data_IF_043206941187
#
_entry.id   IF_043206941187
#
_cell.length_a   1.000
_cell.length_b   1.000
_cell.length_c   1.000
_cell.angle_alpha   90.00
_cell.angle_beta   90.00
_cell.angle_gamma   90.00
#
_symmetry.space_group_name_H-M   'P 1'
#
loop_
_entity.id
_entity.type
_entity.pdbx_description
1 polymer ?
#
# COMPACT_ATOMS: atom_id res chain seq x y z
N UNK A 1 19.58 17.77 4.69
CA UNK A 1 18.35 17.13 5.22
C UNK A 1 19.00 15.85 5.69
N UNK A 2 18.99 15.61 6.91
CA UNK A 2 18.95 14.32 7.56
C UNK A 2 18.33 13.72 7.80
N UNK A 3 17.65 12.37 7.11
CA UNK A 3 16.80 11.59 7.53
C UNK A 3 17.05 10.88 8.46
N UNK A 4 16.53 11.39 9.72
CA UNK A 4 16.93 10.75 11.51
C UNK A 4 15.97 9.49 11.33
N UNK A 5 17.16 8.91 11.78
CA UNK A 5 16.78 7.00 12.34
C UNK A 5 15.46 7.48 13.02
N UNK A 6 14.80 6.70 12.58
CA UNK A 6 13.61 5.82 13.23
C UNK A 6 13.88 4.44 13.88
N UNK A 7 13.81 4.39 15.26
CA UNK A 7 13.69 3.18 15.94
C UNK A 7 12.60 2.34 16.08
N UNK A 8 12.25 1.29 15.57
CA UNK A 8 10.80 0.57 15.74
C UNK A 8 11.09 -0.15 16.98
N UNK A 9 10.71 0.05 18.32
CA UNK A 9 10.62 -0.53 19.07
C UNK A 9 9.84 -1.50 19.19
N UNK A 10 8.40 -1.48 19.16
CA UNK A 10 7.45 -2.23 19.02
C UNK A 10 7.93 -3.74 18.58
N UNK A 11 7.23 -5.07 19.88
CA UNK A 11 7.03 -6.13 19.36
C UNK A 11 6.42 -6.28 18.81
N UNK A 12 6.98 -7.57 17.26
CA UNK A 12 6.48 -8.20 16.23
C UNK A 12 4.95 -8.66 16.71
N UNK A 13 4.15 -7.93 16.05
CA UNK A 13 2.68 -8.00 15.88
C UNK A 13 2.44 -9.72 16.13
N UNK A 14 2.05 -10.15 17.26
CA UNK A 14 1.71 -11.56 17.29
C UNK A 14 0.70 -11.95 16.43
N UNK A 15 0.56 -12.11 15.19
CA UNK A 15 -0.64 -12.73 14.36
C UNK A 15 -1.47 -14.20 14.32
N UNK A 16 -2.36 -14.23 14.28
CA UNK A 16 -3.02 -15.42 15.03
C UNK A 16 -2.80 -16.34 13.79
N UNK A 17 -2.51 -17.59 14.68
CA UNK A 17 -1.63 -18.94 14.16
C UNK A 17 -2.72 -19.18 12.91
N UNK A 18 -2.82 -19.23 11.78
CA UNK A 18 -3.64 -19.60 10.97
C UNK A 18 -3.77 -21.37 10.72
N UNK A 19 -4.52 -21.57 11.27
CA UNK A 19 -5.31 -23.36 11.15
C UNK A 19 -5.50 -23.05 10.29
N UNK A 20 -4.78 -24.52 9.37
CA UNK A 20 -5.42 -25.06 7.98
C UNK A 20 -6.39 -25.72 8.23
N UNK A 21 -7.66 -25.35 7.01
CA UNK A 21 -8.72 -25.94 7.54
C UNK A 21 -8.99 -27.69 7.18
N UNK A 22 -8.04 -28.08 7.13
CA UNK A 22 -7.62 -29.63 6.56
C UNK A 22 -7.09 -30.62 7.93
N UNK A 23 -8.17 -31.94 7.69
CA UNK A 23 -7.42 -32.15 8.91
C UNK A 23 -5.83 -33.36 7.68
N UNK A 24 -4.95 -33.54 9.04
CA UNK A 24 -2.88 -33.98 7.91
C UNK A 24 -3.58 -35.39 8.01
N UNK A 25 -4.09 -36.22 7.12
CA UNK A 25 -3.87 -37.22 6.67
C UNK A 25 -2.31 -37.31 6.43
N UNK A 26 -1.70 -38.79 6.95
CA UNK A 26 -0.22 -38.82 7.28
C UNK A 26 0.94 -38.79 5.46
N UNK A 27 -0.09 -38.78 4.58
CA UNK A 27 0.69 -38.60 3.16
C UNK A 27 1.17 -37.60 2.46
N UNK A 28 1.93 -37.40 2.26
CA UNK A 28 2.42 -36.01 1.61
C UNK A 28 2.86 -36.17 0.45
N UNK A 29 2.61 -35.23 -0.70
CA UNK A 29 2.33 -35.07 -2.30
C UNK A 29 3.24 -33.66 -2.24
N UNK A 30 4.63 -33.80 -3.60
CA UNK A 30 5.37 -33.14 -3.86
C UNK A 30 4.06 -32.58 -5.16
N UNK A 31 3.61 -31.19 -4.63
CA UNK A 31 3.16 -30.77 -5.87
C UNK A 31 4.04 -29.30 -6.66
N UNK A 32 3.92 -29.78 -7.49
CA UNK A 32 4.45 -28.28 -8.81
C UNK A 32 3.40 -27.25 -8.81
N UNK A 33 3.55 -26.35 -8.63
CA UNK A 33 2.46 -24.93 -8.89
C UNK A 33 3.42 -23.71 -9.62
N UNK A 34 2.64 -23.02 -10.41
CA UNK A 34 2.95 -22.05 -11.11
C UNK A 34 2.84 -20.77 -10.34
N UNK A 35 3.00 -20.89 -8.55
CA UNK A 35 3.52 -19.77 -7.77
C UNK A 35 5.00 -19.39 -8.19
N UNK A 36 5.53 -18.45 -8.05
CA UNK A 36 6.51 -17.84 -7.63
C UNK A 36 6.80 -17.35 -6.49
N UNK A 37 7.62 -16.92 -5.63
CA UNK A 37 7.86 -16.41 -4.37
C UNK A 37 9.50 -15.44 -4.91
N UNK A 38 8.47 -13.98 -4.74
CA UNK A 38 9.19 -12.69 -4.56
C UNK A 38 10.04 -12.93 -3.40
N UNK A 39 11.32 -12.73 -3.56
CA UNK A 39 12.05 -12.72 -2.20
C UNK A 39 13.11 -11.74 -2.86
N UNK A 40 13.06 -10.62 -1.52
CA UNK A 40 13.77 -9.56 -1.56
C UNK A 40 14.99 -9.26 -0.97
N UNK A 41 15.99 -8.92 -1.86
CA UNK A 41 17.03 -8.97 -1.60
C UNK A 41 17.33 -7.90 0.13
N UNK A 42 17.15 -7.04 0.05
CA UNK A 42 17.59 -6.06 0.95
C UNK A 42 15.83 -5.82 1.90
N UNK A 43 15.83 -5.65 3.21
CA UNK A 43 14.72 -4.88 3.50
C UNK A 43 14.58 -3.29 3.01
N UNK A 44 13.55 -3.44 2.22
CA UNK A 44 13.40 -2.00 1.51
C UNK A 44 12.44 -1.26 2.13
N UNK A 45 12.24 0.00 2.65
CA UNK A 45 11.08 0.82 2.96
C UNK A 45 10.05 1.09 2.24
N UNK A 46 8.88 0.66 2.37
CA UNK A 46 7.54 0.90 1.55
C UNK A 46 7.30 2.33 2.24
N UNK A 47 7.18 3.41 1.04
CA UNK A 47 6.51 5.25 1.57
C UNK A 47 5.07 4.75 0.82
N UNK A 48 4.29 5.37 1.66
CA UNK A 48 2.60 6.00 0.91
C UNK A 48 2.62 7.55 1.20
N UNK A 49 2.48 8.11 0.39
CA UNK A 49 1.72 9.39 -0.14
C UNK A 49 0.39 9.40 -0.84
N UNK A 50 -0.04 10.64 0.64
CA UNK A 50 -1.24 11.15 -0.38
C UNK A 50 -0.95 12.25 -1.05
N UNK A 51 -1.54 11.90 -2.41
CA UNK A 51 -1.34 12.98 -3.11
C UNK A 51 -2.68 13.09 -3.63
N UNK A 52 -3.12 15.18 -4.43
CA UNK A 52 -3.80 15.65 -4.39
C UNK A 52 -3.88 16.01 -5.38
N UNK A 53 -5.10 15.26 -6.68
CA UNK A 53 -5.29 16.06 -8.25
C UNK A 53 -5.95 16.92 -8.13
N UNK A 54 -5.61 18.16 -8.60
CA UNK A 54 -6.02 19.64 -9.38
C UNK A 54 -6.37 19.78 -10.93
N UNK A 55 -7.35 19.42 -10.68
CA UNK A 55 -7.55 20.17 -12.55
C UNK A 55 -7.96 21.45 -13.05
N UNK A 56 -7.10 21.95 -13.91
CA UNK A 56 -6.84 23.16 -14.06
C UNK A 56 -8.12 23.52 -15.38
N UNK A 57 -9.22 24.24 -14.99
CA UNK A 57 -10.15 24.42 -16.16
C UNK A 57 -10.05 26.29 -16.78
N UNK A 58 -9.88 26.21 -17.99
CA UNK A 58 -9.87 27.23 -18.91
C UNK A 58 -11.34 28.60 -18.53
N UNK A 59 -10.64 29.64 -18.51
CA UNK A 59 -11.47 30.69 -17.69
C UNK A 59 -12.50 30.63 -18.45
N UNK A 60 -14.00 30.73 -17.74
CA UNK A 60 -15.05 31.20 -18.28
C UNK A 60 -15.12 32.40 -18.85
N UNK A 61 -16.04 32.89 -20.02
CA UNK A 61 -16.06 33.94 -20.44
C UNK A 61 -16.34 35.18 -19.77
N UNK A 62 -15.73 35.70 -19.51
CA UNK A 62 -15.71 37.34 -18.61
C UNK A 62 -14.84 37.20 -17.33
N UNK A 63 -13.47 36.09 -17.25
CA UNK A 63 -12.78 35.99 -16.15
C UNK A 63 -11.31 35.63 -17.17
N UNK A 64 -10.66 36.06 -16.37
CA UNK A 64 -9.32 35.98 -17.05
C UNK A 64 -8.21 34.57 -16.34
N UNK A 65 -8.66 34.26 -14.81
CA UNK A 65 -7.74 33.30 -14.45
C UNK A 65 -8.52 31.85 -14.18
N UNK A 66 -7.89 30.96 -14.46
CA UNK A 66 -8.44 29.34 -14.34
C UNK A 66 -9.04 29.10 -13.35
N UNK A 67 -9.69 28.56 -13.85
CA UNK A 67 -10.54 27.77 -12.51
C UNK A 67 -9.50 26.59 -12.11
N UNK A 68 -9.74 26.17 -10.63
CA UNK A 68 -8.98 24.97 -10.19
C UNK A 68 -9.66 23.97 -10.12
N UNK A 69 -10.58 22.61 -10.23
CA UNK A 69 -11.29 21.98 -9.15
C UNK A 69 -10.16 20.72 -8.96
N UNK A 70 -10.36 20.35 -7.26
CA UNK A 70 -9.86 19.43 -6.93
C UNK A 70 -10.80 18.01 -7.16
N UNK A 71 -10.27 17.18 -7.94
CA UNK A 71 -10.58 16.20 -8.48
C UNK A 71 -10.49 14.67 -7.65
N UNK A 72 -9.42 14.87 -6.70
CA UNK A 72 -9.34 13.71 -5.88
C UNK A 72 -10.75 13.58 -4.82
N UNK A 73 -11.07 11.88 -4.64
CA UNK A 73 -12.35 11.60 -3.95
C UNK A 73 -11.67 11.56 -2.41
N UNK A 74 -10.82 12.00 -1.44
CA UNK A 74 -10.46 11.80 -0.51
C UNK A 74 -11.41 10.26 -0.05
N UNK A 75 -10.56 8.86 -0.11
CA UNK A 75 -11.10 7.95 0.27
C UNK A 75 -11.17 7.77 1.74
N UNK A 76 -12.03 7.37 2.16
CA UNK A 76 -12.54 7.38 3.83
C UNK A 76 -11.77 7.40 5.21
N UNK A 77 -11.32 7.89 5.85
CA UNK A 77 -11.35 8.20 6.67
C UNK A 77 -12.08 9.29 7.74
N UNK A 78 -13.44 9.62 7.56
CA UNK A 78 -14.27 9.75 8.43
C UNK A 78 -15.73 8.56 8.59
#
# INVERSE_FOLDING_TARGET
>A
MELGQASVSELPVRLAKKVAPGTRACESLDIMTNVWGLISRENIPVYRYDFRVLEEYPPKKGTNEPAFKEVTKQTRNE
#
